data_IF_059111502373
#
_entry.id   IF_059111502373
#
_cell.length_a   1.000
_cell.length_b   1.000
_cell.length_c   1.000
_cell.angle_alpha   90.00
_cell.angle_beta   90.00
_cell.angle_gamma   90.00
#
_symmetry.space_group_name_H-M   'P 1'
#
loop_
_entity.id
_entity.type
_entity.pdbx_description
1 polymer ?
#
# COMPACT_ATOMS: atom_id res chain seq x y z
N UNK A 1 -53.04 4.58 -21.32
CA UNK A 1 -51.42 5.01 -21.51
C UNK A 1 -51.59 6.47 -20.69
N UNK A 2 -50.72 6.46 -19.51
CA UNK A 2 -50.24 7.57 -19.19
C UNK A 2 -49.02 7.10 -18.15
N UNK A 3 -47.75 7.09 -18.42
CA UNK A 3 -47.09 6.80 -17.51
C UNK A 3 -46.37 7.90 -16.51
N UNK A 4 -46.42 7.45 -15.47
CA UNK A 4 -45.33 8.07 -14.65
C UNK A 4 -44.06 8.31 -14.71
N UNK A 5 -42.96 9.01 -14.63
CA UNK A 5 -41.57 9.03 -14.98
C UNK A 5 -41.07 10.51 -14.03
N UNK A 6 -40.43 10.65 -12.48
CA UNK A 6 -39.63 10.57 -11.99
C UNK A 6 -38.09 11.32 -12.41
N UNK A 7 -37.73 11.26 -11.30
CA UNK A 7 -36.53 12.92 -10.67
C UNK A 7 -35.72 13.10 -11.80
N UNK A 8 -34.72 13.98 -11.46
CA UNK A 8 -33.29 14.04 -11.29
C UNK A 8 -32.60 14.85 -13.16
N UNK A 9 -32.50 15.87 -13.27
CA UNK A 9 -31.22 16.29 -13.60
C UNK A 9 -31.54 18.28 -13.29
N UNK A 10 -30.20 18.88 -12.49
CA UNK A 10 -30.26 20.32 -12.32
C UNK A 10 -29.06 20.10 -12.77
N UNK A 11 -29.48 20.54 -14.46
CA UNK A 11 -28.68 20.90 -15.28
C UNK A 11 -27.98 22.20 -15.47
N UNK A 12 -26.04 22.16 -15.38
CA UNK A 12 -25.25 23.12 -14.81
C UNK A 12 -25.14 23.78 -15.96
N UNK A 13 -25.90 23.96 -17.23
CA UNK A 13 -25.19 24.91 -18.16
C UNK A 13 -25.41 26.69 -18.20
N UNK A 14 -25.90 26.74 -17.05
CA UNK A 14 -26.04 28.33 -17.09
C UNK A 14 -25.24 28.77 -15.90
N UNK A 15 -23.80 28.87 -16.13
CA UNK A 15 -23.22 30.27 -15.39
C UNK A 15 -22.45 30.98 -16.47
N UNK A 16 -23.29 31.41 -18.00
CA UNK A 16 -22.42 32.21 -18.42
C UNK A 16 -22.87 33.84 -17.72
N UNK A 17 -21.87 34.25 -17.02
CA UNK A 17 -21.39 35.43 -16.74
C UNK A 17 -20.57 36.02 -17.08
N UNK A 18 -19.94 36.36 -18.30
CA UNK A 18 -19.55 37.41 -19.01
C UNK A 18 -18.40 38.07 -18.58
N UNK A 19 -17.67 37.85 -17.29
CA UNK A 19 -16.36 38.77 -16.73
C UNK A 19 -15.71 38.14 -15.89
N UNK A 20 -14.33 37.14 -15.88
CA UNK A 20 -13.68 36.86 -15.53
C UNK A 20 -12.23 36.41 -16.45
N UNK A 21 -11.39 37.07 -17.51
CA UNK A 21 -10.23 36.98 -18.53
C UNK A 21 -9.21 36.71 -17.39
N UNK A 22 -8.50 35.66 -17.10
CA UNK A 22 -7.46 35.06 -17.08
C UNK A 22 -7.27 34.87 -15.51
N UNK A 23 -7.69 33.75 -15.09
CA UNK A 23 -6.19 32.54 -14.60
C UNK A 23 -6.68 31.26 -15.22
N UNK A 24 -6.05 30.31 -15.59
CA UNK A 24 -5.72 29.19 -15.80
C UNK A 24 -6.47 28.07 -14.39
N UNK A 25 -7.05 27.50 -14.23
CA UNK A 25 -6.88 26.01 -14.45
C UNK A 25 -5.74 25.37 -14.30
N UNK A 26 -5.76 25.15 -12.64
CA UNK A 26 -4.93 24.61 -11.98
C UNK A 26 -5.36 24.17 -10.68
N UNK A 27 -6.65 24.35 -10.10
CA UNK A 27 -6.86 24.53 -8.24
C UNK A 27 -8.09 23.18 -8.51
N UNK A 28 -8.23 22.04 -9.59
CA UNK A 28 -9.50 21.60 -9.39
C UNK A 28 -9.23 19.83 -9.35
N UNK A 29 -8.12 19.28 -9.67
CA UNK A 29 -7.48 18.13 -9.82
C UNK A 29 -6.69 17.34 -8.30
N UNK A 30 -6.84 18.29 -7.34
CA UNK A 30 -6.25 17.08 -6.32
C UNK A 30 -7.60 16.87 -5.17
N UNK A 31 -8.42 17.54 -5.58
CA UNK A 31 -9.26 17.21 -4.58
C UNK A 31 -10.41 16.21 -4.89
N UNK A 32 -10.61 16.01 -5.80
CA UNK A 32 -11.77 15.08 -6.79
C UNK A 32 -11.01 13.88 -6.59
N UNK A 33 -9.55 13.48 -6.73
CA UNK A 33 -8.79 12.05 -6.66
C UNK A 33 -8.72 11.54 -5.10
N UNK A 34 -8.90 11.85 -4.07
CA UNK A 34 -9.68 11.84 -2.85
C UNK A 34 -10.60 10.70 -2.05
N UNK A 35 -11.53 10.94 -3.12
CA UNK A 35 -12.72 10.48 -3.06
C UNK A 35 -13.88 9.15 -3.95
N UNK A 36 -12.97 8.93 -4.60
CA UNK A 36 -13.06 7.66 -5.75
C UNK A 36 -12.35 7.05 -5.98
N UNK A 37 -12.00 5.51 -4.87
CA UNK A 37 -11.66 4.77 -5.13
C UNK A 37 -10.22 4.59 -5.67
N UNK A 38 -9.30 5.39 -4.78
CA UNK A 38 -8.11 4.46 -4.78
C UNK A 38 -7.78 3.55 -4.18
N UNK A 39 -7.10 2.29 -5.46
CA UNK A 39 -7.47 1.53 -5.36
C UNK A 39 -6.41 1.15 -4.09
N UNK A 40 -6.40 0.15 -3.30
CA UNK A 40 -5.14 0.01 -2.10
C UNK A 40 -4.15 -0.47 -2.75
N UNK A 41 -4.12 -1.08 -3.58
CA UNK A 41 -2.74 -1.40 -4.14
C UNK A 41 -2.45 -0.45 -5.46
N UNK A 42 -2.70 0.78 -5.87
CA UNK A 42 -2.34 1.58 -6.73
C UNK A 42 -0.48 1.99 -6.77
N UNK A 43 -0.19 1.66 -7.41
CA UNK A 43 1.19 1.77 -7.54
C UNK A 43 1.65 2.81 -7.56
N UNK A 44 2.46 3.63 -7.45
CA UNK A 44 3.64 5.03 -7.45
C UNK A 44 4.24 4.69 -8.75
N UNK A 45 5.34 5.83 -9.62
CA UNK A 45 5.76 6.02 -10.22
C UNK A 45 7.03 4.76 -10.37
N UNK A 46 7.21 4.24 -9.19
CA UNK A 46 8.37 2.96 -8.38
C UNK A 46 7.47 1.87 -8.47
N UNK A 47 6.62 1.77 -8.19
CA UNK A 47 5.93 0.34 -8.30
C UNK A 47 5.49 0.37 -7.22
N UNK A 48 5.63 1.14 -6.07
CA UNK A 48 5.36 0.83 -4.46
C UNK A 48 3.59 1.05 -3.97
N UNK A 49 2.81 0.21 -3.48
CA UNK A 49 2.15 0.63 -2.63
C UNK A 49 2.01 1.22 -1.81
N UNK A 50 0.72 2.26 -1.21
CA UNK A 50 0.28 2.38 -0.10
C UNK A 50 0.93 1.77 1.36
N UNK A 51 1.03 0.23 1.02
CA UNK A 51 0.94 -0.97 2.09
C UNK A 51 2.90 -0.65 2.15
N UNK A 52 3.22 -0.34 0.44
CA UNK A 52 4.53 -0.35 0.57
C UNK A 52 5.32 0.34 1.01
N UNK A 53 5.06 1.47 1.53
CA UNK A 53 5.09 3.25 1.93
C UNK A 53 4.89 2.94 3.57
N UNK A 54 3.75 2.56 3.87
CA UNK A 54 3.74 2.60 5.18
C UNK A 54 4.58 1.75 5.88
N UNK A 55 5.37 0.68 5.08
CA UNK A 55 5.65 -0.39 5.68
C UNK A 55 7.35 0.22 5.75
N UNK A 56 7.25 0.84 5.00
CA UNK A 56 8.94 1.98 4.76
C UNK A 56 9.37 3.00 5.93
N UNK A 57 8.19 3.29 6.12
CA UNK A 57 8.73 4.35 7.13
C UNK A 57 7.48 4.21 8.21
N UNK A 58 7.74 2.36 9.11
CA UNK A 58 6.95 2.19 10.13
C UNK A 58 5.53 1.96 10.52
N UNK A 59 4.97 2.87 9.88
CA UNK A 59 3.40 3.11 10.43
C UNK A 59 2.70 2.22 10.24
N UNK A 60 2.46 1.23 11.72
CA UNK A 60 1.80 0.16 11.92
C UNK A 60 0.54 0.45 12.04
N UNK A 61 -0.20 1.38 12.76
CA UNK A 61 -1.39 1.58 12.52
C UNK A 61 -2.06 1.95 11.08
N UNK A 62 -1.45 2.44 10.09
CA UNK A 62 -1.86 2.77 8.87
C UNK A 62 -1.43 1.27 8.14
N UNK A 63 -0.39 0.34 8.06
CA UNK A 63 -0.13 -1.04 7.64
C UNK A 63 -1.64 -1.88 8.63
N UNK A 64 -2.26 -1.59 9.51
CA UNK A 64 -3.36 -2.38 9.79
C UNK A 64 -4.41 -1.83 9.09
N UNK A 65 -4.92 -0.77 9.22
CA UNK A 65 -5.91 -0.30 8.23
C UNK A 65 -5.58 -0.70 7.27
N UNK A 66 -4.85 -0.55 6.50
CA UNK A 66 -4.54 -1.06 4.69
C UNK A 66 -4.80 -2.38 4.88
N UNK A 67 -4.60 -3.46 5.36
CA UNK A 67 -4.50 -4.69 5.63
C UNK A 67 -6.15 -4.89 5.70
N UNK A 68 -6.78 -4.19 7.09
CA UNK A 68 -7.99 -4.91 7.41
C UNK A 68 -9.11 -4.25 6.30
N UNK A 69 -8.63 -3.40 5.22
CA UNK A 69 -9.37 -2.92 3.67
C UNK A 69 -9.42 -3.44 2.60
N UNK A 70 -8.56 -4.75 2.74
CA UNK A 70 -8.03 -5.79 1.95
C UNK A 70 -6.77 -5.55 0.94
N UNK A 71 -5.98 -4.46 1.34
CA UNK A 71 -4.77 -4.22 0.42
C UNK A 71 -3.87 -5.63 0.22
N UNK A 72 -3.08 -5.61 -0.42
CA UNK A 72 -2.35 -6.86 -0.66
C UNK A 72 -0.85 -6.50 -0.58
N UNK A 73 -0.14 -7.58 0.55
CA UNK A 73 1.29 -7.66 0.81
C UNK A 73 1.83 -8.27 0.53
N UNK A 74 1.47 -8.56 -0.61
CA UNK A 74 2.36 -9.91 -1.69
C UNK A 74 2.95 -8.53 -3.27
N UNK A 75 2.42 -7.32 -3.18
CA UNK A 75 2.24 -6.72 -3.82
C UNK A 75 4.13 -5.59 -4.06
N UNK A 76 4.96 -6.59 -4.72
CA UNK A 76 6.32 -5.88 -4.85
C UNK A 76 6.57 -4.39 -5.84
N UNK A 77 7.50 -4.00 -5.30
CA UNK A 77 7.97 -2.45 -6.24
C UNK A 77 8.59 -3.24 -7.35
N UNK A 78 9.22 -2.21 -8.15
CA UNK A 78 9.80 -2.11 -9.56
C UNK A 78 10.97 -2.97 -9.21
N UNK A 79 11.85 -2.62 -7.75
CA UNK A 79 12.90 -3.52 -7.70
C UNK A 79 12.93 -4.72 -6.97
N UNK A 80 11.33 -5.49 -7.36
CA UNK A 80 10.97 -6.57 -6.20
C UNK A 80 11.38 -6.68 -4.68
N UNK A 81 10.89 -5.80 -4.43
CA UNK A 81 10.54 -5.46 -3.03
C UNK A 81 9.79 -5.19 -2.49
N UNK A 82 8.85 -6.17 -1.55
CA UNK A 82 7.85 -6.32 -0.75
C UNK A 82 7.66 -5.32 0.60
N UNK A 83 6.47 -4.93 0.60
CA UNK A 83 6.03 -4.27 1.91
C UNK A 83 7.10 -4.71 3.33
N UNK A 84 6.90 -6.33 3.28
CA UNK A 84 7.96 -6.72 4.15
C UNK A 84 9.52 -6.19 4.57
N UNK A 85 10.09 -6.58 2.71
CA UNK A 85 11.09 -6.43 2.25
C UNK A 85 11.76 -5.05 3.14
N UNK A 86 10.85 -3.88 2.54
CA UNK A 86 11.08 -2.60 3.08
C UNK A 86 10.78 -2.31 4.58
N UNK A 87 10.02 -2.80 5.29
CA UNK A 87 10.50 -3.07 7.07
C UNK A 87 11.16 -3.71 7.29
N UNK A 88 11.93 -4.91 7.05
CA UNK A 88 12.79 -5.66 7.55
C UNK A 88 14.43 -5.08 7.00
N UNK A 89 14.59 -3.77 5.96
CA UNK A 89 15.56 -2.92 5.37
C UNK A 89 15.74 -2.17 6.45
N UNK A 90 14.43 -1.61 6.87
CA UNK A 90 14.33 0.04 7.83
C UNK A 90 14.70 -1.02 9.47
N UNK A 91 14.33 -2.46 9.67
CA UNK A 91 14.35 -2.96 10.91
C UNK A 91 12.89 -2.48 11.52
N UNK A 92 12.05 -2.65 11.14
CA UNK A 92 10.70 -1.78 11.91
C UNK A 92 9.97 -3.12 12.35
N UNK A 93 10.24 -3.27 13.23
CA UNK A 93 9.70 -4.86 14.45
C UNK A 93 8.07 -4.71 14.26
N UNK A 94 7.61 -3.47 14.49
CA UNK A 94 6.05 -3.64 15.24
C UNK A 94 5.37 -4.30 13.59
N UNK A 95 6.07 -3.32 12.55
CA UNK A 95 5.03 -3.57 10.90
C UNK A 95 5.95 -4.73 11.03
N UNK A 96 6.72 -5.72 10.89
CA UNK A 96 7.27 -7.01 10.72
C UNK A 96 5.88 -7.90 10.93
N UNK A 97 6.14 -7.74 12.21
CA UNK A 97 4.85 -8.58 12.93
C UNK A 97 3.60 -8.28 12.28
N UNK A 98 3.18 -6.73 12.38
CA UNK A 98 1.60 -6.95 11.71
C UNK A 98 1.28 -7.62 10.52
N UNK A 99 2.79 -7.51 8.93
CA UNK A 99 2.73 -8.52 8.17
C UNK A 99 2.75 -9.64 8.36
N UNK A 100 3.56 -10.40 9.03
CA UNK A 100 3.79 -11.47 9.52
C UNK A 100 2.01 -12.40 10.03
N UNK A 101 1.35 -11.39 10.95
CA UNK A 101 0.02 -12.28 11.27
C UNK A 101 -0.74 -11.85 9.84
N UNK A 102 -1.25 -11.24 8.97
CA UNK A 102 -1.58 -10.83 7.87
C UNK A 102 -0.61 -12.02 6.62
N UNK A 103 0.09 -11.97 6.31
CA UNK A 103 0.31 -12.46 5.82
C UNK A 103 2.11 -13.40 5.56
N UNK A 104 2.11 -14.92 6.18
CA UNK A 104 2.92 -15.66 6.64
C UNK A 104 3.47 -16.34 4.92
N UNK A 105 2.35 -15.81 3.75
CA UNK A 105 3.31 -16.91 2.63
C UNK A 105 4.08 -16.33 1.60
N UNK A 106 4.58 -14.95 1.66
CA UNK A 106 5.59 -14.45 0.81
C UNK A 106 6.84 -13.61 1.86
N UNK A 107 7.47 -14.13 3.12
CA UNK A 107 8.40 -14.11 3.65
C UNK A 107 9.66 -14.21 2.95
N UNK A 108 9.84 -14.98 1.61
CA UNK A 108 11.03 -15.56 1.19
C UNK A 108 11.16 -14.48 -0.04
N UNK A 109 10.17 -13.81 -0.24
CA UNK A 109 9.84 -12.60 -1.68
C UNK A 109 11.18 -12.10 -1.69
N UNK A 110 12.40 -12.53 -2.85
CA UNK A 110 13.72 -11.45 -3.08
C UNK A 110 13.34 -10.66 -3.72
N UNK A 111 14.49 -9.57 -3.55
CA UNK A 111 14.39 -8.65 -4.44
C UNK A 111 14.95 -8.41 -5.67
N UNK A 112 15.21 -8.03 -6.89
CA UNK A 112 16.13 -8.03 -8.29
C UNK A 112 17.74 -8.11 -7.97
N UNK A 113 18.22 -8.44 -6.89
CA UNK A 113 19.45 -8.76 -6.37
C UNK A 113 19.56 -10.35 -5.93
N UNK A 114 18.24 -11.00 -5.91
CA UNK A 114 18.39 -11.93 -5.14
C UNK A 114 18.52 -12.00 -3.41
N UNK A 115 18.02 -11.02 -2.83
CA UNK A 115 18.19 -10.84 -1.87
C UNK A 115 17.14 -10.73 -1.24
N UNK A 116 16.46 -11.45 0.28
CA UNK A 116 15.54 -12.07 0.72
C UNK A 116 15.51 -10.91 1.95
N UNK A 117 14.23 -10.77 2.55
CA UNK A 117 14.66 -9.58 3.65
C UNK A 117 15.29 -10.15 4.79
N UNK A 118 15.39 -11.01 4.85
CA UNK A 118 16.68 -11.69 5.96
C UNK A 118 18.17 -11.33 6.03
N UNK A 119 18.05 -11.51 4.41
CA UNK A 119 19.43 -10.97 4.16
C UNK A 119 19.54 -9.59 4.48
N UNK A 120 18.88 -8.89 3.57
CA UNK A 120 18.84 -7.49 3.93
C UNK A 120 18.83 -6.95 5.38
N UNK A 121 17.93 -7.47 6.08
CA UNK A 121 17.69 -6.91 7.51
C UNK A 121 19.22 -7.40 8.18
N UNK A 122 19.78 -8.42 8.08
CA UNK A 122 21.08 -9.18 8.61
C UNK A 122 22.71 -7.85 8.08
N UNK A 123 22.10 -7.60 7.09
CA UNK A 123 23.13 -6.76 6.27
C UNK A 123 23.33 -5.58 6.99
N UNK A 124 22.11 -4.77 7.13
CA UNK A 124 21.95 -3.49 8.14
C UNK A 124 21.78 -3.67 9.80
N UNK A 125 21.87 -4.83 10.25
CA UNK A 125 22.35 -5.47 11.35
C UNK A 125 20.95 -5.18 12.30
N UNK A 126 19.87 -4.88 11.85
CA UNK A 126 18.34 -5.36 12.22
C UNK A 126 18.44 -6.41 13.04
N UNK A 127 19.21 -7.06 14.10
CA UNK A 127 19.22 -8.32 15.16
C UNK A 127 17.82 -8.73 15.65
N UNK A 128 16.86 -7.65 16.16
CA UNK A 128 15.80 -7.75 16.24
C UNK A 128 14.42 -8.35 15.05
N UNK A 129 14.55 -7.74 13.95
CA UNK A 129 14.08 -7.84 12.83
C UNK A 129 14.60 -9.41 12.23
N UNK A 130 16.02 -9.51 11.95
CA UNK A 130 16.33 -11.04 11.96
C UNK A 130 15.39 -11.99 12.80
N UNK A 131 15.30 -11.53 14.06
CA UNK A 131 15.10 -12.56 14.69
C UNK A 131 13.24 -12.98 14.51
N UNK A 132 12.68 -12.17 14.52
CA UNK A 132 11.27 -12.14 14.17
C UNK A 132 10.78 -13.17 12.87
N UNK A 133 12.00 -12.78 11.83
CA UNK A 133 11.58 -13.44 10.76
C UNK A 133 12.48 -14.84 10.70
N UNK A 134 13.24 -15.06 11.95
CA UNK A 134 13.79 -16.81 11.38
C UNK A 134 13.01 -17.57 12.28
N UNK A 135 12.28 -16.76 13.51
CA UNK A 135 11.22 -17.41 14.50
C UNK A 135 9.77 -18.19 13.84
N UNK A 136 9.71 -17.29 13.07
CA UNK A 136 8.63 -17.48 11.61
C UNK A 136 8.90 -18.59 10.50
N UNK A 137 9.86 -18.76 9.99
CA UNK A 137 10.15 -19.35 8.93
C UNK A 137 10.42 -20.81 9.41
N UNK A 138 10.79 -20.62 11.10
CA UNK A 138 10.63 -22.02 11.62
C UNK A 138 9.12 -22.58 11.80
N UNK A 139 8.30 -21.49 12.44
CA UNK A 139 6.55 -21.72 12.25
C UNK A 139 6.55 -22.73 11.68
N UNK A 140 6.72 -22.22 10.16
CA UNK A 140 6.30 -22.61 8.86
C UNK A 140 6.60 -23.94 8.63
N UNK A 141 7.95 -24.27 8.81
CA UNK A 141 8.09 -25.54 8.80
C UNK A 141 7.87 -26.21 9.81
N UNK A 142 7.18 -26.32 10.83
CA UNK A 142 6.64 -26.96 11.70
C UNK A 142 5.12 -27.71 11.72
N UNK A 143 4.42 -27.24 10.25
CA UNK A 143 3.38 -27.63 10.46
C UNK A 143 2.99 -28.40 8.93
N UNK A 144 4.18 -28.83 8.88
CA UNK A 144 4.14 -30.31 7.09
C UNK A 144 4.36 -31.75 7.75
N UNK A 145 4.65 -31.47 9.16
CA UNK A 145 4.70 -33.12 9.53
C UNK A 145 3.48 -34.23 10.07
#
# INVERSE_FOLDING_TARGET
>A
MDPAYLEGDADWTLVSNSDARDVHEFELDTYTLCTTGSSLDAKDMFGRTPLSWAAKEGHEGVVRTLLAKGARPDLADVMGRTPLFLAAEHGHEGVIQTLLEYSVAEMDAADMLDQTPLSRASKEGHVAAVRLLQDESAAVHLADV
#
